data_IF_640181375665
#
_entry.id   IF_640181375665
#
_cell.length_a   1.000
_cell.length_b   1.000
_cell.length_c   1.000
_cell.angle_alpha   90.00
_cell.angle_beta   90.00
_cell.angle_gamma   90.00
#
_symmetry.space_group_name_H-M   'P 1'
#
loop_
_entity.id
_entity.type
_entity.pdbx_description
1 polymer ?
#
# COMPACT_ATOMS: atom_id res chain seq x y z
N UNK A 1 1.77 22.95 1.72
CA UNK A 1 2.47 21.29 0.64
C UNK A 1 3.35 22.32 -0.44
N UNK A 2 4.56 22.38 -0.23
CA UNK A 2 5.47 22.53 -1.10
C UNK A 2 4.94 21.75 -2.53
N UNK A 3 4.85 21.83 -3.75
CA UNK A 3 4.71 21.32 -4.97
C UNK A 3 5.52 19.91 -5.14
N UNK A 4 7.15 20.11 -4.78
CA UNK A 4 7.66 18.79 -4.46
C UNK A 4 6.68 17.85 -3.65
N UNK A 5 6.69 18.21 -2.46
CA UNK A 5 5.99 17.46 -0.82
C UNK A 5 4.75 16.62 -2.04
N UNK A 6 4.13 17.35 -2.59
CA UNK A 6 3.03 16.79 -3.37
C UNK A 6 2.78 15.93 -4.84
N UNK A 7 4.05 15.68 -4.91
CA UNK A 7 4.09 14.52 -6.06
C UNK A 7 4.45 13.81 -5.27
N UNK A 8 5.75 14.17 -4.12
CA UNK A 8 6.13 12.63 -3.48
C UNK A 8 5.07 11.95 -2.89
N UNK A 9 3.99 12.83 -2.38
CA UNK A 9 2.83 12.18 -1.92
C UNK A 9 1.77 11.03 -3.12
N UNK A 10 1.83 11.86 -4.14
CA UNK A 10 1.26 11.04 -5.11
C UNK A 10 2.09 10.07 -5.71
N UNK A 11 3.16 10.34 -5.91
CA UNK A 11 4.17 8.68 -6.24
C UNK A 11 4.00 7.25 -5.24
N UNK A 12 4.27 8.24 -3.58
CA UNK A 12 4.41 7.28 -2.53
C UNK A 12 2.80 6.68 -2.50
N UNK A 13 1.66 7.50 -2.77
CA UNK A 13 0.35 6.71 -3.19
C UNK A 13 -0.11 6.02 -4.23
N UNK A 14 0.55 6.04 -5.48
CA UNK A 14 0.63 5.34 -6.35
C UNK A 14 1.50 4.01 -6.11
N UNK A 15 2.47 4.08 -5.49
CA UNK A 15 3.47 2.61 -5.05
C UNK A 15 2.71 2.02 -4.02
N UNK A 16 1.79 2.49 -3.19
CA UNK A 16 1.56 1.96 -2.00
C UNK A 16 0.06 0.68 -2.76
N UNK A 17 -1.05 2.00 -3.85
CA UNK A 17 -1.66 1.20 -4.11
C UNK A 17 -1.21 -0.20 -5.07
N UNK A 18 -0.09 -0.10 -5.92
CA UNK A 18 0.54 -1.12 -6.49
C UNK A 18 1.35 -2.47 -5.52
N UNK A 19 1.63 -1.67 -4.64
CA UNK A 19 2.25 -2.69 -3.23
C UNK A 19 1.18 -3.37 -2.85
N UNK A 20 0.08 -3.17 -2.87
CA UNK A 20 -1.05 -3.44 -2.31
C UNK A 20 -1.65 -4.63 -2.87
N UNK A 21 -1.56 -4.18 -4.47
CA UNK A 21 -2.00 -5.34 -5.40
C UNK A 21 -1.28 -6.14 -5.59
N UNK A 22 -0.07 -6.06 -5.48
CA UNK A 22 1.06 -7.20 -5.92
C UNK A 22 0.95 -8.29 -4.74
N UNK A 23 0.75 -7.79 -3.37
CA UNK A 23 0.62 -8.21 -1.92
C UNK A 23 -0.54 -9.25 -2.00
N UNK A 24 -1.54 -8.80 -2.39
CA UNK A 24 -3.03 -9.64 -2.62
C UNK A 24 -2.61 -10.76 -3.90
N UNK A 25 -1.75 -10.30 -4.69
CA UNK A 25 -1.99 -11.46 -5.88
C UNK A 25 -1.06 -12.62 -5.55
N UNK A 26 0.05 -12.30 -5.31
CA UNK A 26 1.09 -13.00 -4.10
C UNK A 26 0.26 -13.99 -3.31
N UNK A 27 -0.45 -13.31 -2.54
CA UNK A 27 -1.40 -14.14 -1.04
C UNK A 27 -1.47 -14.94 -1.93
N UNK A 28 -2.63 -14.78 -3.24
CA UNK A 28 -3.24 -15.77 -3.68
C UNK A 28 -2.10 -17.09 -4.37
N UNK A 29 -1.25 -16.56 -4.49
CA UNK A 29 -0.51 -18.06 -5.56
C UNK A 29 0.63 -17.64 -4.55
N UNK A 30 0.44 -17.75 -3.10
CA UNK A 30 0.95 -18.29 -1.66
C UNK A 30 0.17 -19.79 -1.47
N UNK A 31 1.28 -21.00 -1.24
CA UNK A 31 0.77 -21.64 -0.49
C UNK A 31 0.63 -22.07 0.67
N UNK A 32 1.73 -21.50 1.50
CA UNK A 32 1.96 -20.76 2.62
C UNK A 32 0.94 -20.48 3.74
N UNK A 33 0.16 -20.74 4.24
CA UNK A 33 -0.88 -19.53 5.22
C UNK A 33 0.04 -18.70 5.98
N UNK A 34 1.03 -18.78 6.67
CA UNK A 34 1.74 -17.90 7.41
C UNK A 34 2.26 -16.82 6.56
N UNK A 35 2.39 -16.84 5.22
CA UNK A 35 2.94 -15.77 4.69
C UNK A 35 1.78 -15.10 3.55
N UNK A 36 0.49 -16.21 3.77
CA UNK A 36 -0.57 -15.72 2.87
C UNK A 36 -0.91 -14.73 4.00
N UNK A 37 -1.18 -14.99 5.52
CA UNK A 37 -1.44 -14.04 6.33
C UNK A 37 -0.89 -12.81 6.48
N UNK A 38 0.51 -13.32 6.19
CA UNK A 38 1.94 -11.53 6.60
C UNK A 38 1.33 -11.06 5.63
N UNK A 39 0.98 -11.38 3.88
CA UNK A 39 0.74 -10.36 2.95
C UNK A 39 -0.90 -10.16 2.96
N UNK A 40 -1.70 -10.21 3.12
CA UNK A 40 -2.96 -9.90 3.90
C UNK A 40 -2.91 -8.80 4.67
N UNK A 41 -2.07 -8.84 5.71
CA UNK A 41 -1.79 -7.72 6.64
C UNK A 41 -1.17 -6.71 5.88
N UNK A 42 -0.31 -7.17 5.26
CA UNK A 42 0.73 -6.29 4.43
C UNK A 42 0.07 -5.21 3.95
N UNK A 43 -1.15 -5.48 2.65
CA UNK A 43 -1.98 -5.30 2.37
C UNK A 43 -2.82 -4.07 2.67
N UNK A 44 -3.20 -4.59 3.77
CA UNK A 44 -4.28 -3.66 5.13
C UNK A 44 -3.07 -2.32 6.20
N UNK A 45 -1.97 -3.08 5.92
CA UNK A 45 -0.79 -1.72 6.20
C UNK A 45 -0.52 -0.52 5.49
N UNK A 46 -0.85 -1.28 3.79
CA UNK A 46 -0.27 -0.44 2.50
C UNK A 46 -2.05 0.22 2.47
N UNK A 47 -2.84 -0.27 2.31
CA UNK A 47 -3.76 0.47 2.48
C UNK A 47 -4.35 1.89 3.60
N UNK A 48 -4.26 1.39 5.11
CA UNK A 48 -3.82 2.36 5.88
C UNK A 48 -3.19 3.75 5.64
N UNK A 49 -1.77 3.25 4.95
CA UNK A 49 -0.68 4.27 4.86
C UNK A 49 -1.25 4.96 3.30
N UNK A 50 -1.77 4.56 2.61
CA UNK A 50 -2.40 5.40 1.67
C UNK A 50 -3.29 6.59 2.52
N UNK A 51 -4.36 5.63 3.31
CA UNK A 51 -5.55 6.40 3.78
C UNK A 51 -5.03 7.28 4.41
N UNK A 52 -3.79 7.65 5.05
CA UNK A 52 -3.13 8.74 5.75
C UNK A 52 -2.70 9.61 4.98
N UNK A 53 -1.66 8.94 4.26
CA UNK A 53 -1.05 10.17 3.14
C UNK A 53 -2.43 10.71 2.08
N UNK A 54 -3.21 10.17 1.93
CA UNK A 54 -4.70 11.03 1.51
C UNK A 54 -5.17 12.27 2.25
N UNK A 55 -5.32 11.54 3.79
CA UNK A 55 -5.85 12.39 4.79
C UNK A 55 -4.76 13.74 4.99
N UNK A 56 -3.39 13.86 4.83
CA UNK A 56 -2.39 14.77 4.88
C UNK A 56 -2.42 15.48 3.86
N UNK A 57 -3.35 15.10 2.47
CA UNK A 57 -3.22 15.92 1.52
C UNK A 57 -4.95 16.70 1.22
N UNK A 58 -5.46 16.71 2.23
CA UNK A 58 -7.23 17.31 2.19
C UNK A 58 -6.45 18.05 3.30
#
# INVERSE_FOLDING_TARGET
>A
MTPKELMYLEDAMGMEQQLQTKCTDYAEKMQDPKLKNLLSQLAQDHQKRYNNLLNQLN
#
